data_IF_001620301730
#
_entry.id   IF_001620301730
#
_cell.length_a   1.000
_cell.length_b   1.000
_cell.length_c   1.000
_cell.angle_alpha   90.00
_cell.angle_beta   90.00
_cell.angle_gamma   90.00
#
_symmetry.space_group_name_H-M   'P 1'
#
loop_
_entity.id
_entity.type
_entity.pdbx_description
1 polymer ?
#
# COMPACT_ATOMS: atom_id res chain seq x y z
N UNK A 1 34.46 -22.06 -47.89
CA UNK A 1 33.48 -21.82 -46.29
C UNK A 1 34.15 -20.46 -45.50
N UNK A 2 33.25 -19.68 -45.86
CA UNK A 2 33.55 -18.49 -44.94
C UNK A 2 32.21 -18.10 -43.47
N UNK A 3 32.33 -18.62 -42.54
CA UNK A 3 31.47 -18.37 -41.21
C UNK A 3 31.23 -17.20 -40.80
N UNK A 4 30.12 -16.50 -41.47
CA UNK A 4 29.67 -15.52 -40.74
C UNK A 4 29.37 -15.48 -39.05
N UNK A 5 30.04 -14.65 -38.49
CA UNK A 5 29.67 -14.53 -36.90
C UNK A 5 28.72 -13.55 -36.87
N UNK A 6 27.21 -14.16 -36.42
CA UNK A 6 26.27 -13.39 -36.07
C UNK A 6 26.85 -13.17 -34.51
N UNK A 7 27.01 -11.48 -34.43
CA UNK A 7 27.05 -10.52 -33.38
C UNK A 7 25.57 -10.69 -32.32
N UNK A 8 25.56 -11.27 -31.50
CA UNK A 8 24.60 -11.66 -30.59
C UNK A 8 24.40 -10.20 -30.00
N UNK A 9 23.51 -9.59 -30.65
CA UNK A 9 23.00 -8.09 -29.66
C UNK A 9 22.11 -8.69 -28.23
N UNK A 10 22.34 -9.29 -27.21
CA UNK A 10 22.24 -9.17 -26.05
C UNK A 10 21.72 -7.73 -25.47
N UNK A 11 20.42 -7.53 -25.78
CA UNK A 11 19.63 -6.33 -25.13
C UNK A 11 19.93 -6.55 -23.24
N UNK A 12 20.79 -6.28 -23.03
CA UNK A 12 21.36 -6.32 -21.29
C UNK A 12 19.95 -5.22 -20.79
N UNK A 13 19.03 -6.10 -20.84
CA UNK A 13 18.07 -5.49 -19.60
C UNK A 13 18.87 -5.42 -18.44
N UNK A 14 18.76 -4.44 -18.47
CA UNK A 14 19.69 -3.89 -17.15
C UNK A 14 18.70 -4.12 -16.05
N UNK A 15 19.52 -4.35 -14.96
CA UNK A 15 18.28 -4.64 -13.44
C UNK A 15 18.89 -3.58 -13.06
N UNK A 16 17.65 -2.39 -13.28
CA UNK A 16 17.56 -1.00 -12.79
C UNK A 16 17.69 -1.19 -10.91
N UNK A 17 18.63 -1.21 -10.43
CA UNK A 17 18.92 -1.27 -8.83
C UNK A 17 18.07 -0.95 -8.03
N UNK A 18 18.39 -1.00 -6.92
CA UNK A 18 17.54 0.23 -5.94
C UNK A 18 17.55 1.60 -5.83
N UNK A 19 16.69 2.49 -5.93
CA UNK A 19 16.67 4.12 -6.29
C UNK A 19 16.78 4.64 -4.51
N UNK A 20 17.02 5.78 -4.84
CA UNK A 20 16.75 6.43 -3.57
C UNK A 20 15.11 6.88 -3.32
N UNK A 21 14.53 7.30 -4.47
CA UNK A 21 12.62 6.96 -4.82
C UNK A 21 12.07 5.99 -4.15
N UNK A 22 12.99 4.86 -3.98
CA UNK A 22 12.21 3.72 -3.64
C UNK A 22 11.95 4.29 -2.30
N UNK A 23 12.92 3.71 -2.06
CA UNK A 23 13.25 4.06 -0.34
C UNK A 23 12.66 5.09 0.22
N UNK A 24 12.31 6.53 -0.10
CA UNK A 24 11.52 7.80 0.25
C UNK A 24 10.05 6.60 0.02
N UNK A 25 9.75 5.99 -0.94
CA UNK A 25 8.40 5.39 -0.89
C UNK A 25 8.05 4.64 0.09
N UNK A 26 9.03 3.64 0.19
CA UNK A 26 9.11 2.40 1.02
C UNK A 26 8.65 2.72 2.50
N UNK A 27 9.83 4.04 2.77
CA UNK A 27 9.35 4.49 4.53
C UNK A 27 7.88 4.81 4.28
N UNK A 28 7.65 6.21 3.49
CA UNK A 28 6.07 6.59 3.40
C UNK A 28 5.20 5.80 3.42
N UNK A 29 5.31 4.69 2.63
CA UNK A 29 4.13 3.72 2.88
C UNK A 29 4.12 2.79 4.59
N UNK A 30 5.71 2.77 5.25
CA UNK A 30 5.50 2.33 6.21
C UNK A 30 5.28 3.14 7.35
N UNK A 31 5.33 4.59 7.30
CA UNK A 31 5.02 5.47 8.12
C UNK A 31 3.45 5.74 8.28
N UNK A 32 2.72 5.40 7.16
CA UNK A 32 1.46 5.35 6.74
C UNK A 32 0.41 4.09 7.53
N UNK A 33 1.52 3.52 7.16
CA UNK A 33 0.85 1.72 8.25
C UNK A 33 1.08 1.55 9.70
N UNK A 34 2.30 2.47 10.04
CA UNK A 34 2.68 2.40 11.56
C UNK A 34 1.81 3.17 12.27
N UNK A 35 1.37 4.59 11.70
CA UNK A 35 0.63 5.69 12.27
C UNK A 35 -0.84 5.11 12.53
N UNK A 36 -1.63 4.12 11.72
CA UNK A 36 -2.86 3.58 12.10
C UNK A 36 -2.62 2.50 12.84
N UNK A 37 -1.27 1.61 12.75
CA UNK A 37 -1.35 0.44 13.52
C UNK A 37 -1.30 1.00 15.09
N UNK A 38 -0.52 1.88 15.74
CA UNK A 38 -0.41 2.32 16.90
C UNK A 38 -1.53 2.77 17.49
N UNK A 39 -2.33 3.48 16.71
CA UNK A 39 -3.79 4.06 17.17
C UNK A 39 -4.76 2.83 17.50
N UNK A 40 -4.58 2.28 16.18
CA UNK A 40 -5.97 1.45 16.42
C UNK A 40 -5.31 -0.30 16.64
N UNK A 41 -4.24 -0.68 16.39
CA UNK A 41 -4.37 -2.00 16.98
C UNK A 41 -3.90 -2.32 18.24
N UNK A 42 -3.15 -2.17 19.12
CA UNK A 42 -2.57 -2.14 20.30
C UNK A 42 -4.53 -2.36 21.27
N UNK A 43 -5.41 -1.24 21.05
CA UNK A 43 -6.09 -1.07 21.88
C UNK A 43 -7.59 -2.16 21.76
N UNK A 44 -7.77 -2.74 20.04
CA UNK A 44 -8.51 -3.59 20.19
C UNK A 44 -8.17 -4.81 20.08
N UNK A 45 -7.10 -4.92 19.60
CA UNK A 45 -6.09 -6.56 19.59
C UNK A 45 -5.70 -7.11 21.26
N UNK A 46 -5.22 -5.98 21.84
CA UNK A 46 -5.02 -6.21 23.14
C UNK A 46 -6.22 -7.08 24.14
N UNK A 47 -6.98 -6.44 24.18
CA UNK A 47 -8.22 -6.91 24.46
C UNK A 47 -8.72 -8.10 24.61
N UNK A 48 -8.26 -8.71 23.11
CA UNK A 48 -9.01 -9.90 22.96
C UNK A 48 -8.06 -11.06 23.28
N UNK A 49 -6.57 -10.64 24.29
CA UNK A 49 -5.58 -11.47 24.14
C UNK A 49 -4.31 -12.39 23.23
N UNK A 50 -3.94 -12.81 23.35
CA UNK A 50 -2.82 -13.41 23.36
C UNK A 50 -3.15 -13.77 21.36
N UNK A 51 -4.12 -14.84 21.64
CA UNK A 51 -4.52 -15.77 20.40
C UNK A 51 -4.88 -15.06 19.30
N UNK A 52 -6.02 -14.08 19.83
CA UNK A 52 -6.67 -13.60 18.26
C UNK A 52 -5.36 -12.73 17.97
N UNK A 53 -4.37 -11.61 18.40
CA UNK A 53 -3.40 -10.94 18.16
C UNK A 53 -2.45 -11.91 17.24
N UNK A 54 -2.09 -13.84 17.25
CA UNK A 54 -1.37 -14.09 16.71
C UNK A 54 -1.64 -13.98 15.30
N UNK A 55 -3.52 -14.47 15.50
CA UNK A 55 -4.00 -15.17 14.35
C UNK A 55 -3.88 -13.84 13.10
N UNK A 56 -4.42 -12.79 14.01
CA UNK A 56 -4.27 -11.78 13.26
C UNK A 56 -2.85 -11.16 12.33
N UNK A 57 -1.69 -11.61 13.25
CA UNK A 57 -0.73 -10.93 12.35
C UNK A 57 -0.37 -11.68 11.23
N UNK A 58 -0.77 -13.15 11.66
CA UNK A 58 -0.55 -13.96 10.31
C UNK A 58 -1.80 -13.84 9.04
N UNK A 59 -2.73 -13.26 9.68
CA UNK A 59 -3.61 -13.10 8.48
C UNK A 59 -3.16 -11.54 8.02
N UNK A 60 -2.51 -10.91 8.50
CA UNK A 60 -2.25 -9.45 8.07
C UNK A 60 -1.46 -9.61 6.53
N UNK A 61 -0.51 -10.49 6.89
CA UNK A 61 0.39 -10.55 5.43
C UNK A 61 0.23 -10.84 4.44
N UNK A 62 -0.70 -11.92 4.43
CA UNK A 62 -1.48 -12.65 2.61
C UNK A 62 -2.51 -11.47 2.69
N UNK A 63 -2.99 -10.82 3.33
CA UNK A 63 -4.49 -9.77 3.57
C UNK A 63 -3.42 -8.57 2.35
N UNK A 64 -2.85 -8.25 3.42
CA UNK A 64 -2.49 -7.01 2.59
C UNK A 64 -1.57 -6.83 1.67
N UNK A 65 -0.37 -7.88 1.42
CA UNK A 65 0.35 -8.28 0.74
C UNK A 65 -0.47 -8.55 -1.07
N UNK A 66 -1.23 -9.36 -1.04
CA UNK A 66 -2.23 -9.62 -2.35
C UNK A 66 -3.18 -8.04 -2.63
N UNK A 67 -3.70 -7.55 -1.73
CA UNK A 67 -4.53 -6.53 -2.60
C UNK A 67 -3.83 -5.26 -2.56
N UNK A 68 -2.61 -5.29 -1.78
CA UNK A 68 -1.79 -3.99 -2.19
C UNK A 68 -1.63 -4.06 -3.49
N UNK A 69 -0.73 -5.76 -3.86
CA UNK A 69 -0.07 -5.90 -5.68
C UNK A 69 -0.93 -6.01 -6.26
N UNK A 70 -2.46 -6.34 -6.31
CA UNK A 70 -3.66 -6.28 -7.18
C UNK A 70 -3.78 -5.65 -7.19
N UNK A 71 -4.49 -3.95 -6.23
CA UNK A 71 -4.34 -2.71 -6.69
C UNK A 71 -3.70 -1.82 -7.45
N UNK A 72 -2.17 -1.78 -7.36
CA UNK A 72 -0.78 -1.80 -7.98
C UNK A 72 -0.87 -1.68 -9.51
N UNK A 73 -0.81 -3.51 -9.49
CA UNK A 73 -1.39 -4.09 -10.72
C UNK A 73 -2.81 -3.12 -11.51
N UNK A 74 -3.72 -3.30 -10.81
CA UNK A 74 -5.09 -2.68 -11.53
C UNK A 74 -4.51 -1.28 -11.92
N UNK A 75 -3.93 -0.53 -11.27
CA UNK A 75 -3.47 1.20 -11.52
C UNK A 75 -3.00 0.98 -12.88
N UNK A 76 -1.94 0.22 -12.57
CA UNK A 76 -0.94 0.47 -13.71
C UNK A 76 -1.82 -0.52 -15.29
N UNK A 77 -2.43 -1.07 -15.16
CA UNK A 77 -3.36 -1.08 -16.12
C UNK A 77 -4.17 -0.48 -17.30
N UNK A 78 -4.11 1.25 -16.58
CA UNK A 78 -5.03 2.06 -16.90
C UNK A 78 -3.90 2.52 -18.36
N UNK A 79 -4.71 3.04 -19.43
CA UNK A 79 -4.25 3.24 -20.69
C UNK A 79 -3.37 4.62 -20.59
N UNK A 80 -3.77 5.65 -20.00
CA UNK A 80 -3.29 7.02 -20.07
C UNK A 80 -2.25 7.02 -18.75
N UNK A 81 -1.25 7.30 -18.59
CA UNK A 81 -0.55 8.14 -17.89
C UNK A 81 -1.05 9.01 -16.97
N UNK A 82 -0.93 8.85 -15.32
CA UNK A 82 -1.63 9.72 -14.55
C UNK A 82 -2.92 9.50 -14.09
N UNK A 83 -3.66 8.43 -14.53
CA UNK A 83 -4.94 7.72 -14.43
C UNK A 83 -4.76 7.12 -12.80
N UNK A 84 -5.58 7.25 -12.15
CA UNK A 84 -6.12 7.19 -10.42
C UNK A 84 -6.91 5.50 -10.71
N UNK A 85 -7.25 5.32 -9.73
CA UNK A 85 -8.06 3.97 -9.46
C UNK A 85 -9.43 4.06 -9.97
N UNK A 86 -10.15 5.42 -9.97
CA UNK A 86 -11.57 5.83 -10.47
C UNK A 86 -11.31 6.25 -11.80
N UNK A 87 -10.25 6.23 -12.33
CA UNK A 87 -10.23 6.58 -13.74
C UNK A 87 -10.17 5.34 -14.54
N UNK A 88 -9.42 4.00 -14.12
CA UNK A 88 -9.25 2.80 -14.25
C UNK A 88 -9.94 2.11 -14.32
N UNK A 89 -11.15 2.49 -13.17
CA UNK A 89 -12.50 1.44 -12.79
C UNK A 89 -13.28 2.06 -14.11
N UNK A 90 -13.34 3.02 -14.74
CA UNK A 90 -13.89 3.98 -15.08
C UNK A 90 -13.63 3.02 -16.70
N UNK A 91 -12.17 3.20 -16.85
CA UNK A 91 -12.23 2.31 -18.56
C UNK A 91 -12.30 0.99 -18.55
N UNK A 92 -12.28 0.28 -17.47
CA UNK A 92 -12.10 -1.38 -17.69
C UNK A 92 -14.04 -1.78 -17.48
N UNK A 93 -14.36 -1.02 -16.75
CA UNK A 93 -16.24 -1.10 -15.93
C UNK A 93 -17.16 -0.55 -16.74
N UNK A 94 -16.44 0.91 -17.16
CA UNK A 94 -17.72 2.09 -17.14
C UNK A 94 -18.09 2.82 -16.53
N UNK A 95 -18.53 3.78 -16.79
CA UNK A 95 -18.94 4.99 -15.96
C UNK A 95 -19.93 4.16 -14.76
N UNK A 96 -21.07 4.02 -14.83
CA UNK A 96 -21.63 3.26 -14.01
C UNK A 96 -20.76 2.58 -13.04
N UNK A 97 -19.97 2.15 -13.04
CA UNK A 97 -18.70 1.50 -11.87
C UNK A 97 -17.99 2.33 -11.26
N UNK A 98 -17.41 3.58 -12.39
CA UNK A 98 -16.39 4.35 -11.75
C UNK A 98 -16.66 5.20 -10.82
N UNK A 99 -18.54 5.48 -10.87
CA UNK A 99 -19.24 6.55 -9.99
C UNK A 99 -19.50 5.87 -8.43
N UNK A 100 -19.66 4.44 -8.72
CA UNK A 100 -20.00 3.34 -7.79
C UNK A 100 -18.58 3.22 -6.58
N UNK A 101 -17.85 2.83 -7.48
CA UNK A 101 -16.25 2.76 -6.79
C UNK A 101 -16.06 4.10 -6.09
N UNK A 102 -16.18 5.37 -6.70
CA UNK A 102 -16.18 6.70 -5.99
C UNK A 102 -16.84 6.92 -5.06
N UNK A 103 -18.42 6.58 -4.82
CA UNK A 103 -18.82 6.41 -4.26
C UNK A 103 -18.49 5.60 -2.72
N UNK A 104 -18.04 4.61 -3.17
CA UNK A 104 -17.56 3.38 -2.18
C UNK A 104 -16.08 3.90 -1.78
N UNK A 105 -15.35 4.48 -2.37
CA UNK A 105 -14.32 5.39 -1.84
C UNK A 105 -14.71 6.67 -0.40
N UNK A 106 -15.46 7.20 -0.90
CA UNK A 106 -15.93 8.41 -0.39
C UNK A 106 -16.28 7.63 1.12
N UNK A 107 -17.05 6.68 1.37
CA UNK A 107 -17.31 5.88 2.58
C UNK A 107 -15.90 5.51 2.93
N UNK A 108 -15.34 4.71 2.01
CA UNK A 108 -13.78 4.10 2.93
C UNK A 108 -13.29 5.15 3.36
N UNK A 109 -13.02 6.38 2.90
CA UNK A 109 -11.87 7.44 3.51
C UNK A 109 -12.14 8.45 4.21
N UNK A 110 -13.71 8.43 4.54
CA UNK A 110 -14.44 9.94 4.93
C UNK A 110 -14.04 9.66 6.33
N UNK A 111 -14.87 8.38 6.99
CA UNK A 111 -14.98 7.93 8.61
C UNK A 111 -13.04 8.10 8.90
N UNK A 112 -12.13 7.20 8.25
CA UNK A 112 -10.90 7.46 8.51
C UNK A 112 -10.60 8.91 9.10
N UNK A 113 -10.59 9.79 7.93
CA UNK A 113 -10.43 10.98 8.11
C UNK A 113 -10.93 11.99 9.46
N UNK A 114 -12.09 11.60 10.13
CA UNK A 114 -13.12 11.90 11.17
C UNK A 114 -12.29 11.36 12.21
N UNK A 115 -12.13 9.65 12.56
CA UNK A 115 -11.32 9.09 13.11
C UNK A 115 -9.97 9.71 13.68
N UNK A 116 -9.57 9.97 11.99
CA UNK A 116 -7.83 10.76 12.85
C UNK A 116 -7.79 12.14 13.08
N UNK A 117 -9.03 12.92 12.81
CA UNK A 117 -9.40 14.08 13.37
C UNK A 117 -9.12 14.21 14.84
N UNK A 118 -10.43 12.96 15.53
CA UNK A 118 -10.52 13.07 16.56
C UNK A 118 -9.29 12.44 17.37
N UNK A 119 -8.23 11.61 17.04
CA UNK A 119 -7.14 11.27 17.02
C UNK A 119 -6.36 12.52 18.02
N UNK A 120 -5.48 13.09 16.60
CA UNK A 120 -5.05 14.46 16.71
C UNK A 120 -5.36 15.47 17.78
N UNK A 121 -6.80 15.63 18.09
CA UNK A 121 -7.20 16.87 18.85
C UNK A 121 -6.94 16.20 20.17
N UNK A 122 -7.39 14.83 20.57
CA UNK A 122 -6.94 13.73 21.85
C UNK A 122 -5.66 14.02 22.36
N UNK A 123 -4.84 13.66 21.42
CA UNK A 123 -3.52 13.46 21.65
C UNK A 123 -2.52 15.15 21.82
N UNK A 124 -2.99 15.78 21.46
CA UNK A 124 -2.59 17.48 21.53
C UNK A 124 -3.09 17.86 22.30
N UNK A 125 -4.85 17.83 22.73
CA UNK A 125 -4.97 18.30 24.01
C UNK A 125 -4.62 17.40 25.09
N UNK A 126 -4.00 16.42 25.03
CA UNK A 126 -3.40 15.10 26.39
C UNK A 126 -2.38 16.12 26.30
N UNK A 127 -0.91 16.22 25.28
CA UNK A 127 -0.46 16.73 25.48
C UNK A 127 -0.02 18.22 26.00
N UNK A 128 -0.88 18.99 25.69
CA UNK A 128 -1.20 20.28 26.30
C UNK A 128 -1.42 19.93 28.12
N UNK A 129 -2.66 19.57 28.34
CA UNK A 129 -2.78 18.93 29.43
C UNK A 129 -1.14 18.41 30.46
N UNK A 130 -0.68 17.31 30.13
CA UNK A 130 -0.07 16.65 31.05
C UNK A 130 1.19 16.98 30.55
N UNK A 131 1.97 16.91 29.40
CA UNK A 131 3.07 17.55 29.10
C UNK A 131 3.67 18.81 29.02
N UNK A 132 2.97 19.75 28.62
CA UNK A 132 3.28 21.46 29.15
C UNK A 132 2.53 22.01 30.12
N UNK A 133 1.65 21.11 30.62
CA UNK A 133 0.68 22.52 31.32
C UNK A 133 -0.16 23.14 30.95
N UNK A 134 -0.10 23.43 30.09
CA UNK A 134 -1.01 24.66 29.54
C UNK A 134 -2.68 23.64 29.53
N UNK A 135 -3.72 24.50 29.92
CA UNK A 135 -4.85 24.74 30.17
C UNK A 135 -5.18 24.38 28.37
N UNK A 136 -5.69 23.49 27.94
CA UNK A 136 -6.10 23.27 26.23
C UNK A 136 -7.54 24.83 26.08
N UNK A 137 -7.15 24.70 24.92
CA UNK A 137 -8.42 25.59 24.96
C UNK A 137 -10.15 24.83 24.34
N UNK A 138 -11.12 25.09 24.24
CA UNK A 138 -12.27 24.80 24.32
C UNK A 138 -11.77 23.33 22.61
N UNK A 139 -12.31 22.01 22.95
CA UNK A 139 -12.01 21.13 22.27
C UNK A 139 -12.51 21.03 20.67
N UNK A 140 -13.47 22.72 20.51
CA UNK A 140 -13.86 22.25 18.93
C UNK A 140 -13.06 23.73 18.49
N UNK A 141 -12.96 24.56 19.05
CA UNK A 141 -11.30 25.26 18.84
C UNK A 141 -10.57 24.82 18.53
N UNK A 142 -9.90 24.12 19.77
CA UNK A 142 -8.71 22.85 19.06
C UNK A 142 -8.64 22.26 17.95
N UNK A 143 -9.62 21.65 17.72
CA UNK A 143 -9.73 20.58 16.52
C UNK A 143 -9.71 21.78 14.88
N UNK A 144 -10.77 22.83 14.97
CA UNK A 144 -10.68 23.03 14.50
C UNK A 144 -9.46 24.02 13.72
N UNK A 145 -8.94 25.03 14.67
CA UNK A 145 -7.17 24.98 14.56
C UNK A 145 -6.23 23.65 13.84
N UNK A 146 -6.13 22.90 14.56
CA UNK A 146 -5.39 21.63 13.96
C UNK A 146 -5.79 21.27 12.63
N UNK A 147 -7.17 21.15 12.48
CA UNK A 147 -7.36 20.67 10.93
C UNK A 147 -6.92 21.85 9.80
N UNK A 148 -7.21 22.94 10.01
CA UNK A 148 -7.02 24.07 9.15
C UNK A 148 -5.18 24.07 9.37
N UNK A 149 -4.49 23.68 10.29
CA UNK A 149 -3.01 23.75 9.94
C UNK A 149 -2.67 22.43 9.32
N UNK A 150 -3.42 21.39 9.66
CA UNK A 150 -3.36 19.80 8.44
C UNK A 150 -4.02 20.19 7.31
N UNK A 151 -4.41 21.10 7.41
CA UNK A 151 -4.69 21.15 5.77
C UNK A 151 -4.19 22.34 5.10
N UNK A 152 -3.41 23.18 5.46
CA UNK A 152 -2.72 24.22 5.18
C UNK A 152 -0.85 23.44 4.85
N UNK A 153 -1.04 22.52 5.86
CA UNK A 153 0.44 21.21 5.13
C UNK A 153 0.01 20.66 3.92
N UNK A 154 -1.03 20.08 3.69
CA UNK A 154 -1.33 19.82 2.33
C UNK A 154 -1.43 20.36 1.19
N UNK A 155 -2.09 21.38 1.30
CA UNK A 155 -1.21 22.66 -0.10
C UNK A 155 -0.06 22.92 -0.17
N UNK A 156 0.87 22.46 0.04
CA UNK A 156 2.12 22.51 -0.11
C UNK A 156 3.07 21.81 -0.98
N UNK A 157 1.43 20.34 -1.85
CA UNK A 157 2.14 19.40 -2.18
C UNK A 157 2.57 18.10 -1.84
N UNK A 158 2.60 17.12 -3.11
CA UNK A 158 2.14 15.77 -2.51
C UNK A 158 3.85 15.82 -2.18
N UNK A 159 4.84 16.10 -2.74
CA UNK A 159 6.42 15.81 -2.74
C UNK A 159 6.54 16.38 -1.17
N UNK A 160 6.34 17.11 -0.92
CA UNK A 160 6.15 17.62 0.56
C UNK A 160 5.84 16.87 1.67
N UNK A 161 4.67 16.40 1.75
CA UNK A 161 3.59 15.59 1.97
C UNK A 161 4.44 13.88 2.61
N UNK A 162 5.09 13.31 1.30
CA UNK A 162 5.66 12.24 1.00
C UNK A 162 7.01 12.62 1.96
N UNK A 163 7.44 13.80 1.80
CA UNK A 163 9.16 14.29 2.30
C UNK A 163 8.63 14.10 3.80
N UNK A 164 7.83 14.71 4.26
CA UNK A 164 7.58 15.10 6.01
C UNK A 164 7.14 13.58 6.26
N UNK A 165 6.58 13.24 5.51
CA UNK A 165 5.87 11.63 6.54
C UNK A 165 7.52 10.48 6.14
N UNK A 166 8.16 11.03 5.31
CA UNK A 166 9.36 10.21 5.27
C UNK A 166 10.40 10.39 6.60
N UNK A 167 10.54 11.72 6.92
CA UNK A 167 11.40 12.06 7.65
C UNK A 167 11.06 12.05 9.10
N UNK A 168 9.75 11.66 9.51
CA UNK A 168 9.14 11.68 10.61
C UNK A 168 8.98 10.22 10.89
N UNK A 169 8.96 9.23 9.96
CA UNK A 169 8.87 7.95 10.36
C UNK A 169 10.09 7.80 11.35
N UNK A 170 11.37 7.85 11.01
CA UNK A 170 12.65 8.03 11.94
C UNK A 170 12.80 8.02 13.77
N UNK A 171 12.22 9.41 13.97
CA UNK A 171 11.95 9.79 15.49
C UNK A 171 10.64 9.19 15.88
N UNK A 172 10.02 8.42 14.88
CA UNK A 172 8.81 7.85 15.91
C UNK A 172 9.48 6.26 15.76
N UNK A 173 9.84 5.83 14.82
CA UNK A 173 10.71 4.15 15.24
C UNK A 173 11.51 4.40 16.07
N UNK A 174 12.44 5.34 16.18
CA UNK A 174 13.11 5.32 17.33
C UNK A 174 12.64 5.35 18.64
N UNK A 175 11.89 6.27 18.75
CA UNK A 175 10.66 5.99 19.93
C UNK A 175 10.22 5.02 20.45
N UNK A 176 9.37 4.53 19.14
CA UNK A 176 8.97 2.84 19.83
C UNK A 176 10.36 2.01 20.22
N UNK A 177 11.22 1.57 19.61
CA UNK A 177 12.63 0.78 20.03
C UNK A 177 12.76 0.93 21.36
N UNK A 178 12.82 2.36 21.63
CA UNK A 178 12.86 3.39 23.02
C UNK A 178 12.33 2.57 24.10
N UNK A 179 10.93 2.76 23.56
CA UNK A 179 9.63 2.12 24.43
C UNK A 179 9.81 0.62 24.47
N UNK A 180 10.03 -0.01 23.75
CA UNK A 180 9.92 -1.20 23.87
C UNK A 180 11.57 -1.80 24.71
N UNK A 181 12.55 -1.50 24.51
CA UNK A 181 13.28 -2.09 25.46
C UNK A 181 12.97 -1.34 26.62
N UNK A 182 12.35 -0.45 26.99
CA UNK A 182 12.02 0.51 28.67
C UNK A 182 11.49 -0.56 28.93
N UNK A 183 10.17 -1.31 28.28
CA UNK A 183 9.18 -1.70 28.49
C UNK A 183 9.76 -3.42 29.34
N UNK A 184 10.64 -4.05 28.60
CA UNK A 184 11.36 -4.95 28.65
C UNK A 184 10.83 -5.56 30.32
N UNK A 185 11.70 -4.66 31.08
CA UNK A 185 11.89 -4.86 32.89
C UNK A 185 10.06 -5.32 33.30
N UNK A 186 9.11 -4.88 32.58
CA UNK A 186 7.77 -4.67 33.05
C UNK A 186 6.69 -5.97 31.95
N UNK A 187 7.83 -6.92 31.60
CA UNK A 187 7.51 -7.92 30.99
C UNK A 187 6.85 -8.95 31.97
N UNK A 188 5.92 -9.41 31.61
CA UNK A 188 5.21 -10.74 33.05
C UNK A 188 4.62 -11.76 32.22
N UNK A 189 4.30 -13.23 32.53
CA UNK A 189 3.37 -14.10 32.13
C UNK A 189 2.62 -13.92 31.70
N UNK A 190 1.58 -13.18 32.26
CA UNK A 190 0.11 -13.00 32.49
C UNK A 190 -0.42 -13.21 30.47
N UNK A 191 0.10 -12.65 29.76
CA UNK A 191 -0.17 -12.43 28.53
C UNK A 191 -0.01 -13.95 28.02
N UNK A 192 0.89 -15.19 28.54
CA UNK A 192 0.72 -16.38 28.42
C UNK A 192 -0.58 -16.79 29.09
N UNK A 193 -0.93 -16.68 29.91
CA UNK A 193 -2.19 -17.14 30.48
C UNK A 193 -3.10 -17.36 29.84
N UNK A 194 -3.26 -16.18 28.72
CA UNK A 194 -4.13 -15.90 27.51
C UNK A 194 -4.34 -17.08 26.57
N UNK A 195 -3.18 -17.67 26.36
CA UNK A 195 -2.65 -19.14 25.30
C UNK A 195 -3.27 -20.27 25.58
N UNK A 196 -4.37 -20.36 26.35
CA UNK A 196 -5.80 -21.21 26.34
C UNK A 196 -7.01 -20.96 25.40
N UNK A 197 -7.18 -21.82 24.27
CA UNK A 197 -8.72 -21.33 23.85
C UNK A 197 -10.04 -21.58 24.40
N UNK A 198 -9.75 -22.11 25.44
CA UNK A 198 -10.37 -21.63 26.80
C UNK A 198 -10.73 -20.79 27.80
N UNK A 199 -9.60 -19.75 27.74
CA UNK A 199 -9.34 -18.40 28.00
C UNK A 199 -10.09 -17.40 27.29
N UNK A 200 -9.55 -17.55 25.71
CA UNK A 200 -10.20 -17.14 24.91
C UNK A 200 -11.51 -17.18 24.92
N UNK A 201 -12.72 -17.62 25.46
CA UNK A 201 -14.06 -17.54 25.94
C UNK A 201 -14.29 -16.66 27.11
N UNK A 202 -13.32 -16.64 28.10
CA UNK A 202 -13.71 -15.58 29.50
C UNK A 202 -13.46 -14.22 29.28
N UNK A 203 -13.52 -13.51 27.96
CA UNK A 203 -13.53 -12.34 28.13
C UNK A 203 -15.03 -11.39 27.53
N UNK A 204 -15.55 -12.45 27.68
CA UNK A 204 -16.92 -12.20 27.12
C UNK A 204 -17.65 -12.28 25.90
N UNK A 205 -16.83 -11.47 25.08
CA UNK A 205 -17.03 -12.13 23.33
C UNK A 205 -16.14 -12.98 23.40
N UNK A 206 -16.74 -14.34 23.04
CA UNK A 206 -15.68 -15.65 22.39
C UNK A 206 -14.82 -15.33 21.44
N UNK A 207 -13.66 -15.72 21.26
CA UNK A 207 -12.55 -15.90 20.41
C UNK A 207 -13.12 -15.14 18.78
N UNK A 208 -14.61 -16.04 18.06
CA UNK A 208 -14.50 -15.49 16.60
C UNK A 208 -15.39 -14.24 16.55
N UNK A 209 -16.37 -13.15 17.68
CA UNK A 209 -16.50 -12.05 18.06
C UNK A 209 -15.44 -11.19 18.06
N UNK A 210 -14.22 -11.51 18.92
CA UNK A 210 -13.01 -10.69 19.07
C UNK A 210 -12.35 -10.35 17.39
N UNK A 211 -12.28 -11.30 16.92
CA UNK A 211 -11.78 -11.50 15.35
C UNK A 211 -12.11 -10.86 14.75
N UNK A 212 -13.85 -10.44 14.53
CA UNK A 212 -14.67 -10.46 13.99
C UNK A 212 -14.72 -8.63 13.75
N UNK A 213 -14.59 -8.49 15.10
CA UNK A 213 -14.34 -6.83 15.72
C UNK A 213 -13.03 -6.07 15.38
N UNK A 214 -12.08 -7.47 15.61
CA UNK A 214 -10.62 -7.04 15.02
C UNK A 214 -10.56 -6.57 13.44
N UNK A 215 -10.94 -7.38 12.81
CA UNK A 215 -10.87 -7.32 11.26
C UNK A 215 -11.23 -6.49 10.67
N UNK A 216 -11.81 -5.53 10.78
CA UNK A 216 -12.18 -4.02 9.99
C UNK A 216 -11.46 -3.02 10.54
N UNK A 217 -10.49 -3.03 12.16
CA UNK A 217 -9.68 -2.54 12.96
C UNK A 217 -8.59 -2.55 11.66
N UNK A 218 -8.61 -3.39 11.42
CA UNK A 218 -6.96 -4.13 10.40
C UNK A 218 -6.67 -3.58 9.28
N UNK A 219 -8.43 -3.55 8.58
CA UNK A 219 -8.49 -2.96 7.38
C UNK A 219 -8.59 -1.77 7.23
N UNK A 220 -8.92 -0.98 8.16
CA UNK A 220 -8.92 0.22 7.88
C UNK A 220 -7.25 1.04 8.52
N UNK A 221 -6.57 0.18 9.14
CA UNK A 221 -5.14 -0.10 10.03
C UNK A 221 -4.29 0.05 8.56
N UNK A 222 -4.72 -0.81 7.30
CA UNK A 222 -4.03 -1.26 6.30
C UNK A 222 -4.72 -0.39 4.83
N UNK A 223 -5.48 0.27 4.83
CA UNK A 223 -6.11 0.99 4.20
C UNK A 223 -5.25 1.87 2.85
N UNK A 224 -4.53 1.21 2.13
CA UNK A 224 -3.52 1.96 1.99
C UNK A 224 -3.78 2.40 0.34
N UNK A 225 -4.82 2.10 -0.13
CA UNK A 225 -5.30 2.48 -1.56
C UNK A 225 -5.16 3.80 -1.70
N UNK A 226 -5.07 4.66 -1.26
CA UNK A 226 -4.71 6.22 -1.69
C UNK A 226 -3.55 6.07 -2.18
N UNK A 227 -2.16 5.82 -1.28
CA UNK A 227 -1.00 6.03 -1.27
C UNK A 227 -0.70 5.04 -2.38
N UNK A 228 -1.17 4.17 -2.43
CA UNK A 228 -0.98 3.34 -3.63
C UNK A 228 -1.14 3.58 -4.64
N UNK A 229 -2.58 3.99 -4.51
CA UNK A 229 -2.43 4.72 -6.11
C UNK A 229 -1.42 6.04 -6.46
N UNK A 230 -1.23 6.24 -5.66
CA UNK A 230 -0.08 7.79 -5.96
C UNK A 230 1.38 7.15 -5.89
N UNK A 231 1.25 6.23 -5.36
CA UNK A 231 2.87 5.70 -5.82
C UNK A 231 2.81 5.24 -7.25
N UNK A 232 1.56 4.35 -7.66
CA UNK A 232 1.64 3.63 -9.11
C UNK A 232 1.79 4.30 -9.72
N UNK A 233 1.38 5.78 -9.97
CA UNK A 233 1.57 6.93 -11.05
C UNK A 233 2.20 7.02 -10.88
N UNK A 234 3.09 7.59 -9.93
CA UNK A 234 4.67 8.26 -9.93
C UNK A 234 5.71 7.09 -10.31
N UNK A 235 5.71 5.79 -10.60
CA UNK A 235 6.18 4.61 -10.82
C UNK A 235 6.21 4.60 -12.08
N UNK A 236 5.20 4.76 -12.33
CA UNK A 236 5.04 4.59 -13.86
C UNK A 236 5.39 5.72 -15.08
N UNK A 237 5.60 6.56 -14.04
CA UNK A 237 6.05 8.01 -14.48
C UNK A 237 7.70 7.85 -14.41
N UNK A 238 8.37 7.27 -13.75
CA UNK A 238 9.88 7.25 -12.93
C UNK A 238 10.25 5.89 -14.08
N UNK A 239 9.59 5.07 -14.72
CA UNK A 239 10.15 3.85 -15.27
C UNK A 239 9.35 3.73 -16.78
N UNK A 240 8.26 4.45 -16.89
CA UNK A 240 7.62 4.23 -18.32
C UNK A 240 7.13 3.08 -18.70
N UNK A 241 6.80 2.21 -19.25
CA UNK A 241 6.24 0.95 -20.13
C UNK A 241 6.91 0.06 -19.34
N UNK A 242 8.22 0.34 -18.75
CA UNK A 242 8.42 -1.13 -17.95
C UNK A 242 8.40 -0.90 -16.31
N UNK A 243 7.88 -0.06 -16.04
CA UNK A 243 6.90 0.31 -14.91
C UNK A 243 6.23 -1.00 -14.29
N UNK A 244 5.62 -1.69 -14.77
CA UNK A 244 4.93 -2.82 -14.33
C UNK A 244 6.14 -3.95 -13.54
N UNK A 245 7.03 -4.56 -15.00
CA UNK A 245 7.94 -5.64 -14.70
C UNK A 245 9.41 -4.95 -13.45
N UNK A 246 9.37 -3.83 -13.65
CA UNK A 246 10.41 -3.34 -12.30
C UNK A 246 9.95 -3.15 -11.05
N UNK A 247 8.53 -3.39 -10.49
CA UNK A 247 7.98 -3.29 -9.26
C UNK A 247 7.75 -4.57 -8.91
N UNK A 248 7.19 -5.76 -10.28
CA UNK A 248 7.10 -6.76 -9.64
C UNK A 248 8.45 -7.47 -9.35
N UNK A 249 9.91 -6.94 -10.27
CA UNK A 249 10.65 -8.23 -10.12
C UNK A 249 11.56 -7.89 -8.77
N UNK A 250 11.40 -6.79 -8.04
CA UNK A 250 11.53 -6.69 -6.33
C UNK A 250 10.63 -7.00 -5.18
N UNK A 251 9.41 -7.44 -6.03
CA UNK A 251 8.32 -8.36 -5.11
C UNK A 251 8.27 -9.43 -4.17
N UNK A 252 9.30 -10.43 -4.32
CA UNK A 252 9.15 -11.18 -3.86
C UNK A 252 9.23 -12.48 -4.55
N UNK A 253 9.47 -13.92 -4.57
CA UNK A 253 9.62 -15.05 -5.43
C UNK A 253 9.10 -15.54 -6.67
N UNK A 254 9.76 -15.43 -7.46
CA UNK A 254 9.06 -15.84 -8.89
C UNK A 254 7.88 -16.98 -8.84
N UNK A 255 6.79 -16.36 -8.67
CA UNK A 255 5.25 -17.70 -8.72
C UNK A 255 5.61 -17.98 -9.78
N UNK A 256 5.50 -19.01 -10.02
CA UNK A 256 5.84 -20.30 -11.73
C UNK A 256 4.18 -19.85 -12.15
N UNK A 257 3.43 -19.11 -12.18
CA UNK A 257 2.08 -18.65 -12.62
C UNK A 257 2.85 -17.48 -13.81
N UNK A 258 3.90 -17.50 -14.76
CA UNK A 258 3.98 -16.60 -15.86
C UNK A 258 3.00 -16.75 -16.95
N UNK A 259 1.71 -17.69 -17.13
CA UNK A 259 0.91 -17.69 -18.24
C UNK A 259 0.29 -16.70 -17.83
N UNK A 260 -0.26 -15.91 -17.17
CA UNK A 260 -1.59 -14.93 -16.67
C UNK A 260 -0.82 -13.57 -17.38
N UNK A 261 0.69 -13.49 -16.71
CA UNK A 261 1.21 -11.93 -16.96
C UNK A 261 1.67 -12.06 -18.21
N UNK A 262 2.26 -13.04 -18.98
CA UNK A 262 2.36 -13.22 -20.37
C UNK A 262 1.38 -12.75 -21.27
N UNK A 263 -0.30 -13.18 -21.02
CA UNK A 263 -1.58 -13.04 -21.28
C UNK A 263 -1.91 -11.76 -21.47
N UNK A 264 -1.65 -10.57 -20.34
CA UNK A 264 -2.04 -9.66 -20.35
C UNK A 264 -0.85 -8.89 -21.27
N UNK A 265 0.39 -9.26 -21.40
CA UNK A 265 1.35 -8.21 -21.50
C UNK A 265 1.10 -8.71 -23.84
N UNK A 266 0.64 -9.64 -23.90
CA UNK A 266 -0.10 -10.13 -25.16
C UNK A 266 -1.02 -9.22 -25.52
N UNK A 267 -1.62 -8.84 -24.60
CA UNK A 267 -2.95 -8.10 -25.16
C UNK A 267 -3.00 -6.39 -25.04
N UNK A 268 -1.53 -6.14 -24.11
CA UNK A 268 -1.17 -5.09 -24.48
C UNK A 268 -0.43 -4.24 -25.86
N UNK A 269 0.64 -5.47 -25.78
CA UNK A 269 1.25 -5.62 -27.37
C UNK A 269 0.35 -5.51 -28.09
N UNK A 270 -1.01 -5.75 -28.43
CA UNK A 270 -1.62 -6.45 -29.77
C UNK A 270 -2.24 -5.18 -30.30
N UNK A 271 -2.54 -4.13 -28.70
CA UNK A 271 -3.49 -2.83 -29.07
C UNK A 271 -2.58 -1.61 -29.21
N UNK A 272 -1.38 -1.39 -29.88
CA UNK A 272 -0.29 -0.12 -29.97
C UNK A 272 -0.78 -0.57 -31.39
N UNK A 273 -1.07 0.68 -32.59
CA UNK A 273 -0.18 1.08 -34.04
C UNK A 273 1.29 1.56 -33.07
N UNK A 274 2.43 0.93 -33.88
CA UNK A 274 3.94 1.73 -33.72
C UNK A 274 3.42 3.06 -34.93
N UNK A 275 3.98 3.93 -34.23
CA UNK A 275 4.45 5.68 -34.78
C UNK A 275 4.59 5.35 -36.23
N UNK A 276 4.61 5.36 -37.12
CA UNK A 276 5.33 5.24 -38.25
C UNK A 276 5.25 4.58 -39.26
N UNK A 277 4.71 4.11 -40.83
CA UNK A 277 4.69 2.94 -41.32
C UNK A 277 3.94 2.73 -42.42
N UNK A 278 3.95 3.83 -43.30
CA UNK A 278 3.03 3.64 -44.49
C UNK A 278 3.23 2.43 -45.03
N UNK A 279 2.80 1.46 -45.68
CA UNK A 279 2.93 0.07 -46.86
C UNK A 279 2.55 -1.48 -45.76
N UNK A 280 1.51 -2.15 -47.28
CA UNK A 280 0.83 -2.99 -46.43
C UNK A 280 2.00 -4.22 -46.62
N UNK A 281 1.53 -5.38 -46.20
CA UNK A 281 2.29 -6.71 -46.43
C UNK A 281 2.79 -7.10 -45.85
N UNK A 282 3.43 -7.36 -44.63
CA UNK A 282 4.42 -8.23 -44.02
C UNK A 282 3.70 -8.23 -42.53
N UNK A 283 2.47 -9.18 -42.26
CA UNK A 283 2.22 -9.49 -40.86
C UNK A 283 2.18 -10.80 -40.47
N UNK A 284 3.29 -11.67 -41.30
CA UNK A 284 3.27 -13.00 -40.56
C UNK A 284 4.24 -13.71 -40.38
N UNK A 285 5.59 -12.78 -40.93
CA UNK A 285 6.66 -13.66 -40.42
C UNK A 285 7.71 -12.74 -39.84
N UNK A 286 7.67 -11.90 -38.92
CA UNK A 286 8.06 -11.03 -38.07
C UNK A 286 7.81 -11.43 -36.45
N UNK A 287 6.61 -12.35 -36.52
CA UNK A 287 6.36 -12.62 -35.16
C UNK A 287 6.79 -14.29 -34.86
N UNK A 288 7.09 -15.23 -35.54
CA UNK A 288 7.87 -16.43 -35.69
C UNK A 288 9.15 -16.69 -35.50
N UNK A 289 10.17 -15.96 -35.31
CA UNK A 289 11.11 -15.56 -35.35
C UNK A 289 11.80 -14.98 -34.03
N UNK A 290 11.06 -14.66 -33.04
CA UNK A 290 11.19 -14.02 -32.00
C UNK A 290 11.07 -15.05 -30.73
N UNK A 291 10.30 -16.63 -31.26
CA UNK A 291 9.53 -17.47 -30.04
C UNK A 291 10.04 -19.04 -30.51
N UNK A 292 11.06 -19.75 -30.15
CA UNK A 292 11.23 -21.23 -30.62
C UNK A 292 10.15 -21.76 -30.25
N UNK A 293 9.28 -22.51 -31.14
CA UNK A 293 8.43 -23.16 -30.24
C UNK A 293 8.02 -24.93 -29.95
N UNK A 294 7.02 -24.96 -29.14
CA UNK A 294 6.70 -25.67 -28.56
C UNK A 294 5.64 -26.57 -29.22
N UNK A 295 5.06 -27.96 -30.10
CA UNK A 295 4.01 -28.01 -30.49
C UNK A 295 2.73 -28.02 -29.63
N UNK A 296 1.62 -28.45 -30.74
CA UNK A 296 0.48 -28.36 -30.33
C UNK A 296 0.20 -29.41 -29.43
#
# INVERSE_FOLDING_TARGET
METTQTSTIVSDATRSGWRKTDTMWMLGLYGTAIGAGVLFLPINAGVGGMIPLIIMAILAFPMTFFAHRGMTRFVLSGKNPGEDITEVVEEHFGVGAGKLITLLYFFAIYPILLVYSVAITNTVESFMLHQLHITPPPRAILSLILIVGMMTIVRFGEQMIVKAMSVLVFPFVVALMILAFYLIPQWNGAALETLSLSSATATGNGLWMTLWLAIPVMVFSFNHSPIISSFAVAKREEYGQGAGEKMFQHSGPRAHHDGADRHVLRLQLRTEPLPGGSGGGERSEHLDSVLPGEPL
#
